data_IF_984793240865
#
_entry.id   IF_984793240865
#
_cell.length_a   1.000
_cell.length_b   1.000
_cell.length_c   1.000
_cell.angle_alpha   90.00
_cell.angle_beta   90.00
_cell.angle_gamma   90.00
#
_symmetry.space_group_name_H-M   'P 1'
#
loop_
_entity.id
_entity.type
_entity.pdbx_description
1 polymer ?
#
# COMPACT_ATOMS: atom_id res chain seq x y z
N UNK A 1 1.82 -11.03 6.83
CA UNK A 1 2.24 -9.61 6.08
C UNK A 1 2.51 -8.44 7.38
N UNK A 2 3.21 -7.79 7.00
CA UNK A 2 3.36 -6.68 8.42
C UNK A 2 2.91 -5.24 7.56
N UNK A 3 2.24 -4.66 8.51
CA UNK A 3 1.86 -3.09 7.80
C UNK A 3 3.34 -2.29 7.71
N UNK A 4 4.19 -2.24 8.63
CA UNK A 4 5.48 -1.40 7.81
C UNK A 4 5.49 -1.69 6.55
N UNK A 5 5.72 -3.09 6.41
CA UNK A 5 6.41 -3.45 4.76
C UNK A 5 5.71 -2.77 3.90
N UNK A 6 4.47 -3.18 4.11
CA UNK A 6 3.58 -2.08 3.32
C UNK A 6 3.30 -1.00 3.31
N UNK A 7 3.43 -0.42 4.38
CA UNK A 7 3.79 1.16 4.23
C UNK A 7 4.66 1.63 3.54
N UNK A 8 6.22 1.01 3.64
CA UNK A 8 7.47 1.08 2.52
C UNK A 8 7.16 0.59 1.58
N UNK A 9 6.20 -0.24 1.18
CA UNK A 9 6.17 -0.18 -0.28
C UNK A 9 5.39 0.82 -1.10
N UNK A 10 4.40 1.48 -0.56
CA UNK A 10 3.09 2.42 -0.04
C UNK A 10 4.51 3.19 -0.95
N UNK A 11 5.21 4.11 0.01
CA UNK A 11 6.38 4.69 -0.09
C UNK A 11 7.30 4.58 -1.33
N UNK A 12 7.42 3.57 -1.75
CA UNK A 12 8.64 3.35 -2.77
C UNK A 12 7.62 3.53 -3.99
N UNK A 13 6.26 3.22 -4.34
CA UNK A 13 5.55 3.48 -5.39
C UNK A 13 5.21 4.92 -5.61
N UNK A 14 4.93 5.45 -4.72
CA UNK A 14 4.53 7.24 -4.48
C UNK A 14 5.67 7.54 -5.20
N UNK A 15 7.02 7.71 -5.02
CA UNK A 15 8.00 7.89 -5.08
C UNK A 15 8.38 7.89 -6.76
N UNK A 16 7.88 6.46 -7.36
CA UNK A 16 7.73 5.90 -8.59
C UNK A 16 7.07 6.76 -9.18
N UNK A 17 5.73 7.11 -8.79
CA UNK A 17 4.93 8.03 -9.57
C UNK A 17 5.20 9.27 -9.38
N UNK A 18 5.76 9.66 -8.74
CA UNK A 18 6.36 11.40 -8.93
C UNK A 18 6.98 11.60 -9.67
N UNK A 19 8.13 10.68 -10.17
CA UNK A 19 9.47 10.81 -11.02
C UNK A 19 8.69 10.26 -12.57
N UNK A 20 7.66 9.56 -12.83
CA UNK A 20 7.21 9.21 -13.52
C UNK A 20 5.60 9.51 -13.79
N UNK A 21 5.27 10.78 -13.83
CA UNK A 21 3.24 10.90 -13.40
C UNK A 21 2.73 10.01 -14.25
N UNK A 22 3.56 9.98 -15.95
CA UNK A 22 2.75 9.57 -17.04
C UNK A 22 2.90 8.15 -17.06
N UNK A 23 3.65 7.49 -16.26
CA UNK A 23 3.85 5.79 -16.54
C UNK A 23 2.40 4.99 -15.40
N UNK A 24 1.35 5.01 -16.50
CA UNK A 24 0.39 3.69 -15.80
C UNK A 24 0.61 2.90 -15.00
N UNK A 25 1.91 2.03 -15.16
CA UNK A 25 2.24 0.68 -15.00
C UNK A 25 2.79 1.09 -12.98
N UNK A 26 3.66 1.99 -13.03
CA UNK A 26 3.68 2.79 -11.82
C UNK A 26 2.29 3.11 -10.67
N UNK A 27 1.40 3.26 -11.50
CA UNK A 27 0.35 4.35 -11.11
C UNK A 27 -0.35 2.94 -10.77
N UNK A 28 -0.26 1.84 -11.41
CA UNK A 28 -1.27 0.65 -11.08
C UNK A 28 -0.72 -0.17 -9.83
N UNK A 29 0.80 -0.09 -9.67
CA UNK A 29 1.26 -0.55 -8.67
C UNK A 29 0.81 0.02 -7.14
N UNK A 30 1.10 1.57 -7.17
CA UNK A 30 0.33 2.23 -6.35
C UNK A 30 -0.99 2.27 -5.91
N UNK A 31 -1.61 1.82 -6.75
CA UNK A 31 -3.12 1.69 -6.53
C UNK A 31 -3.62 0.12 -5.74
N UNK A 32 -2.92 -0.64 -6.32
CA UNK A 32 -3.01 -1.98 -5.55
C UNK A 32 -2.17 -2.11 -4.42
N UNK A 33 -0.87 -1.27 -4.21
CA UNK A 33 -0.45 -1.39 -2.71
C UNK A 33 -1.44 -0.56 -1.80
N UNK A 34 -1.96 0.52 -2.62
CA UNK A 34 -2.93 0.71 -1.35
C UNK A 34 -4.34 -0.31 -0.97
N UNK A 35 -4.62 -1.10 -1.88
CA UNK A 35 -5.45 -2.33 -1.82
C UNK A 35 -5.33 -2.90 -1.18
N UNK A 36 -3.87 -3.72 -1.02
CA UNK A 36 -2.96 -4.08 -0.11
C UNK A 36 -3.26 -3.70 1.52
N UNK A 37 -2.73 -2.53 1.68
CA UNK A 37 -3.34 -1.90 2.81
C UNK A 37 -4.11 -1.63 3.32
N UNK A 38 -5.40 -1.89 2.64
CA UNK A 38 -6.79 -1.89 2.92
C UNK A 38 -7.22 -3.53 3.42
N UNK A 39 -7.03 -4.25 2.48
CA UNK A 39 -7.14 -5.57 3.28
C UNK A 39 -6.53 -6.31 4.29
N UNK A 40 -4.94 -5.53 4.45
CA UNK A 40 -4.71 -6.16 5.79
C UNK A 40 -5.25 -5.44 6.76
N UNK A 41 -5.62 -4.05 6.52
CA UNK A 41 -6.26 -3.66 8.30
C UNK A 41 -7.51 -4.14 8.23
N UNK A 42 -8.29 -4.29 7.31
CA UNK A 42 -9.49 -5.41 7.53
C UNK A 42 -9.04 -6.69 8.00
N UNK A 43 -8.31 -7.20 7.72
CA UNK A 43 -7.97 -8.35 7.81
C UNK A 43 -7.76 -8.45 9.65
N UNK A 44 -6.95 -7.31 9.94
CA UNK A 44 -6.23 -7.07 11.30
C UNK A 44 -7.98 -6.45 12.35
N UNK A 45 -8.64 -6.09 12.05
CA UNK A 45 -9.85 -5.77 12.56
C UNK A 45 -11.01 -6.78 12.94
N UNK A 46 -10.58 -7.70 11.85
CA UNK A 46 -11.43 -8.76 11.83
C UNK A 46 -11.11 -9.79 12.83
N UNK A 47 -10.13 -10.30 12.42
CA UNK A 47 -9.38 -10.56 14.12
C UNK A 47 -9.53 -9.78 15.28
N UNK A 48 -9.76 -8.77 15.92
CA UNK A 48 -9.88 -7.72 16.69
C UNK A 48 -7.94 -7.42 17.45
N UNK A 49 -7.10 -7.28 16.37
CA UNK A 49 -5.78 -6.67 16.25
C UNK A 49 -6.13 -5.24 16.85
N UNK A 50 -5.24 -4.92 17.54
CA UNK A 50 -5.18 -3.52 17.89
C UNK A 50 -4.02 -2.91 16.72
N UNK A 51 -4.92 -1.87 15.82
CA UNK A 51 -3.98 -1.41 14.90
C UNK A 51 -3.73 0.17 14.74
N UNK A 52 -3.44 0.47 16.01
CA UNK A 52 -2.70 1.29 16.34
C UNK A 52 -1.28 1.56 16.34
#
# INVERSE_FOLDING_TARGET
>A
QNLALVDKYIALCEKSVNEEPQNEVARDYLYEAYQQKADLLTQMTERGENVQ
#
